data_IF_357748227515
#
_entry.id   IF_357748227515
#
_cell.length_a   1.000
_cell.length_b   1.000
_cell.length_c   1.000
_cell.angle_alpha   90.00
_cell.angle_beta   90.00
_cell.angle_gamma   90.00
#
_symmetry.space_group_name_H-M   'P 1'
#
loop_
_entity.id
_entity.type
_entity.pdbx_description
1 polymer ?
#
# COMPACT_ATOMS: atom_id res chain seq x y z
N UNK A 1 -15.42 20.63 14.08
CA UNK A 1 -15.77 19.52 14.10
C UNK A 1 -14.08 18.95 14.53
N UNK A 2 -13.83 18.25 15.77
CA UNK A 2 -12.44 17.67 15.62
C UNK A 2 -12.13 16.16 14.82
N UNK A 3 -11.47 16.41 14.42
CA UNK A 3 -11.24 15.04 13.40
C UNK A 3 -10.00 13.96 15.23
N UNK A 4 -10.54 12.54 14.70
CA UNK A 4 -10.13 11.63 15.29
C UNK A 4 -9.49 10.37 14.56
N UNK A 5 -8.72 9.80 15.24
CA UNK A 5 -8.15 8.74 13.93
C UNK A 5 -8.38 7.34 15.15
N UNK A 6 -8.86 6.28 14.45
CA UNK A 6 -8.85 4.97 14.83
C UNK A 6 -8.10 4.04 13.51
N UNK A 7 -7.82 3.22 14.58
CA UNK A 7 -6.57 1.99 13.55
C UNK A 7 -7.37 0.87 13.82
N UNK A 8 -7.39 -0.03 12.84
CA UNK A 8 -7.46 -1.44 13.16
C UNK A 8 -6.02 -2.23 13.17
N UNK A 9 -5.93 -3.12 13.58
CA UNK A 9 -4.75 -4.13 14.25
C UNK A 9 -3.58 -3.75 13.38
N UNK A 10 -3.88 -4.22 12.15
CA UNK A 10 -2.91 -4.32 11.07
C UNK A 10 -2.29 -2.71 10.76
N UNK A 11 -2.77 -1.82 11.25
CA UNK A 11 -2.04 -0.10 10.89
C UNK A 11 -1.73 0.71 12.08
N UNK A 12 -1.99 -0.03 13.39
CA UNK A 12 -1.53 1.08 14.61
C UNK A 12 -0.42 1.82 14.47
N UNK A 13 0.97 1.36 14.00
CA UNK A 13 1.54 2.90 13.86
C UNK A 13 1.67 3.63 12.86
N UNK A 14 0.89 3.37 11.50
CA UNK A 14 0.82 4.49 10.60
C UNK A 14 -0.28 5.23 11.04
N UNK A 15 -1.63 4.49 11.94
CA UNK A 15 -2.63 5.52 12.73
C UNK A 15 -2.10 6.33 13.61
N UNK A 16 -1.30 5.71 14.60
CA UNK A 16 -0.72 6.57 15.50
C UNK A 16 0.59 7.78 14.50
N UNK A 17 0.94 7.72 13.66
CA UNK A 17 1.73 8.69 13.05
C UNK A 17 0.57 9.87 12.11
N UNK A 18 -0.54 9.45 11.92
CA UNK A 18 -1.03 10.14 10.96
C UNK A 18 -1.75 10.96 12.12
N UNK A 19 -2.44 10.40 13.11
CA UNK A 19 -2.51 11.11 13.77
C UNK A 19 -1.99 12.73 14.66
N UNK A 20 -0.53 12.09 14.58
CA UNK A 20 0.62 13.19 14.86
C UNK A 20 0.55 13.90 13.68
N UNK A 21 0.45 13.76 12.13
CA UNK A 21 0.91 14.62 11.27
C UNK A 21 -0.32 15.62 11.31
N UNK A 22 -1.84 15.41 11.67
CA UNK A 22 -2.76 15.81 11.68
C UNK A 22 -3.34 16.46 12.98
N UNK A 23 -2.37 16.42 13.79
CA UNK A 23 -2.91 16.47 15.20
C UNK A 23 -3.91 16.65 15.90
N UNK A 24 -4.27 15.22 15.59
CA UNK A 24 -5.60 14.85 16.21
C UNK A 24 -5.29 13.75 17.57
N UNK A 25 -6.68 13.62 18.29
CA UNK A 25 -6.44 12.64 19.13
C UNK A 25 -6.65 10.91 18.12
N UNK A 26 -5.72 10.29 19.10
CA UNK A 26 -5.74 9.09 18.66
C UNK A 26 -6.52 8.37 19.76
N UNK A 27 -7.75 7.37 19.15
CA UNK A 27 -8.52 6.67 19.96
C UNK A 27 -8.57 4.54 19.39
N UNK A 28 -8.07 4.37 21.04
CA UNK A 28 -7.24 3.12 21.36
C UNK A 28 -8.51 2.36 21.09
N UNK A 29 -8.00 0.95 20.30
CA UNK A 29 -9.10 0.08 19.90
C UNK A 29 -8.63 -1.30 21.14
N UNK A 30 -9.76 -1.52 21.67
CA UNK A 30 -9.37 -3.47 22.32
C UNK A 30 -9.68 -4.23 21.28
N UNK A 31 -8.79 -5.05 20.68
CA UNK A 31 -8.68 -6.37 19.42
C UNK A 31 -9.31 -7.90 20.32
N UNK A 32 -9.42 -7.87 21.39
CA UNK A 32 -9.87 -9.23 22.92
C UNK A 32 -10.76 -8.10 23.65
N UNK A 33 -11.62 -9.37 24.03
CA UNK A 33 -12.62 -9.16 25.08
C UNK A 33 -11.77 -9.33 26.28
N UNK A 34 -11.29 -10.86 25.91
CA UNK A 34 -10.30 -11.11 27.33
C UNK A 34 -8.88 -11.44 26.76
N UNK A 35 -7.97 -12.25 27.44
CA UNK A 35 -6.65 -12.16 26.98
C UNK A 35 -6.58 -13.66 25.99
N UNK A 36 -6.55 -13.98 24.74
CA UNK A 36 -6.48 -15.14 24.01
C UNK A 36 -7.83 -14.78 22.72
N UNK A 37 -8.76 -13.79 23.14
CA UNK A 37 -9.59 -14.39 22.26
C UNK A 37 -11.00 -14.48 22.68
N UNK A 38 -11.58 -14.80 21.28
CA UNK A 38 -12.61 -15.80 21.44
C UNK A 38 -12.44 -16.74 20.72
N UNK A 39 -12.50 -17.79 21.49
CA UNK A 39 -12.30 -19.63 21.17
C UNK A 39 -12.50 -20.03 19.56
N UNK A 40 -13.61 -19.29 18.91
CA UNK A 40 -13.58 -19.69 17.58
C UNK A 40 -12.81 -19.19 16.77
N UNK A 41 -11.84 -17.98 17.19
CA UNK A 41 -11.59 -17.36 16.29
C UNK A 41 -11.92 -15.93 16.18
N UNK A 42 -13.62 -15.60 15.77
CA UNK A 42 -14.03 -14.54 15.71
C UNK A 42 -13.76 -13.10 16.06
N UNK A 43 -13.40 -11.82 15.44
CA UNK A 43 -12.47 -10.77 15.34
C UNK A 43 -13.68 -9.91 16.34
N UNK A 44 -13.18 -9.22 17.44
CA UNK A 44 -13.70 -8.06 18.61
C UNK A 44 -12.76 -7.04 18.22
N UNK A 45 -13.52 -5.98 18.49
CA UNK A 45 -13.49 -4.62 18.48
C UNK A 45 -14.31 -3.80 19.41
N UNK A 46 -13.56 -3.15 20.08
CA UNK A 46 -14.10 -1.82 21.25
C UNK A 46 -13.26 -0.79 21.31
N UNK A 47 -13.98 0.49 20.97
CA UNK A 47 -13.51 1.72 20.86
C UNK A 47 -13.39 1.80 22.69
N UNK A 48 -11.90 2.56 22.98
CA UNK A 48 -11.68 2.67 23.99
C UNK A 48 -11.77 4.14 24.22
N UNK A 49 -12.74 4.91 23.12
CA UNK A 49 -12.45 6.98 23.69
C UNK A 49 -14.39 7.08 23.01
N UNK A 50 -14.73 8.21 23.11
CA UNK A 50 -15.45 8.72 22.45
C UNK A 50 -15.40 9.32 20.92
N UNK A 51 -16.10 8.88 20.07
CA UNK A 51 -15.95 9.45 18.82
C UNK A 51 -17.64 10.07 18.31
N UNK A 52 -18.03 10.26 19.05
CA UNK A 52 -19.41 10.65 18.69
C UNK A 52 -19.41 12.34 18.76
N UNK A 53 -20.03 12.58 17.13
CA UNK A 53 -20.60 13.94 16.54
C UNK A 53 -18.86 14.88 16.50
N UNK A 54 -17.45 13.54 15.86
CA UNK A 54 -16.45 13.89 15.50
C UNK A 54 -16.14 13.24 14.12
N UNK A 55 -15.23 13.92 12.88
CA UNK A 55 -14.66 13.43 12.29
C UNK A 55 -13.92 12.27 12.64
N UNK A 56 -14.29 11.16 12.19
CA UNK A 56 -13.65 9.73 12.03
C UNK A 56 -12.38 9.69 11.37
N UNK A 57 -11.75 9.46 11.16
CA UNK A 57 -10.31 8.77 10.11
C UNK A 57 -10.10 7.55 10.86
N UNK A 58 -10.48 6.22 10.19
CA UNK A 58 -10.38 5.10 10.31
C UNK A 58 -9.77 4.65 9.09
N UNK A 59 -7.95 4.08 9.78
CA UNK A 59 -7.36 3.60 9.37
C UNK A 59 -7.10 1.91 9.20
N UNK A 60 -7.21 1.09 8.12
CA UNK A 60 -7.15 0.03 8.10
C UNK A 60 -7.06 -0.64 6.29
N UNK A 61 -5.75 -1.67 5.84
CA UNK A 61 -5.57 -2.40 4.89
C UNK A 61 -6.97 -3.73 4.83
N UNK A 62 -7.26 -3.75 3.26
CA UNK A 62 -7.99 -4.78 3.47
C UNK A 62 -7.16 -6.21 2.90
N UNK A 63 -6.18 -6.38 3.87
CA UNK A 63 -5.53 -7.33 3.91
C UNK A 63 -4.62 -7.77 5.04
N UNK A 64 -4.28 -9.03 5.60
CA UNK A 64 -5.16 -10.18 4.50
C UNK A 64 -6.44 -10.01 4.98
N UNK A 65 -7.63 -11.08 4.38
CA UNK A 65 -8.73 -11.37 4.28
C UNK A 65 -9.52 -10.91 5.72
N UNK A 66 -8.88 -11.41 6.73
CA UNK A 66 -9.67 -10.86 8.17
C UNK A 66 -9.74 -9.94 8.83
N UNK A 67 -8.56 -8.80 7.70
CA UNK A 67 -8.69 -7.29 8.30
C UNK A 67 -9.90 -7.13 7.42
N UNK A 68 -10.87 -7.65 6.67
CA UNK A 68 -11.31 -7.05 5.81
C UNK A 68 -12.86 -6.81 6.52
N UNK A 69 -13.01 -8.09 7.58
CA UNK A 69 -14.24 -8.02 8.46
C UNK A 69 -13.52 -7.49 9.52
N UNK A 70 -12.64 -7.13 10.24
CA UNK A 70 -12.04 -6.27 10.83
C UNK A 70 -11.98 -4.70 10.89
N UNK A 71 -12.68 -4.43 9.77
CA UNK A 71 -12.51 -3.12 8.97
C UNK A 71 -14.33 -2.83 8.91
N UNK A 72 -15.05 -3.64 8.48
CA UNK A 72 -16.54 -3.54 8.78
C UNK A 72 -16.92 -3.04 10.15
N UNK A 73 -16.41 -4.11 11.22
CA UNK A 73 -16.62 -4.20 12.67
C UNK A 73 -16.18 -3.01 13.07
N UNK A 74 -14.97 -1.76 12.47
CA UNK A 74 -15.24 -1.12 13.31
C UNK A 74 -15.63 0.19 12.76
N UNK A 75 -16.12 0.58 11.93
CA UNK A 75 -16.74 0.93 10.94
C UNK A 75 -18.41 1.21 11.26
N UNK A 76 -18.64 0.15 11.54
CA UNK A 76 -20.20 -0.22 12.29
C UNK A 76 -19.96 0.48 13.98
N UNK A 77 -18.52 0.15 14.36
CA UNK A 77 -18.86 0.71 15.74
C UNK A 77 -18.54 2.16 15.80
N UNK A 78 -17.93 2.78 14.88
CA UNK A 78 -17.50 4.36 14.99
C UNK A 78 -18.89 4.43 14.28
N UNK A 79 -20.10 4.20 13.63
CA UNK A 79 -21.35 4.70 12.93
C UNK A 79 -21.95 4.88 14.61
N UNK A 80 -22.04 3.56 15.11
CA UNK A 80 -22.98 2.97 15.76
C UNK A 80 -23.04 4.31 17.35
N UNK A 81 -21.55 4.84 17.15
CA UNK A 81 -21.07 5.85 18.38
C UNK A 81 -21.15 7.34 17.62
N UNK A 82 -21.81 7.55 17.16
CA UNK A 82 -22.87 8.55 16.33
C UNK A 82 -21.73 9.78 16.11
N UNK A 83 -20.80 9.05 14.99
CA UNK A 83 -19.71 9.79 14.63
C UNK A 83 -20.74 10.75 13.29
N UNK A 84 -20.12 12.07 13.15
CA UNK A 84 -20.90 12.52 12.42
C UNK A 84 -20.28 12.55 10.67
N UNK A 85 -18.89 12.42 10.64
CA UNK A 85 -18.33 11.39 9.05
C UNK A 85 -17.26 10.51 9.39
N UNK A 86 -17.07 9.62 8.48
CA UNK A 86 -16.11 8.37 8.25
C UNK A 86 -15.65 8.63 7.00
N UNK A 87 -14.44 8.89 7.04
CA UNK A 87 -13.32 8.66 5.95
C UNK A 87 -12.51 7.48 6.38
N UNK A 88 -12.71 6.82 5.72
CA UNK A 88 -11.61 5.35 5.82
C UNK A 88 -10.47 5.60 4.70
N UNK A 89 -9.34 5.67 5.57
CA UNK A 89 -8.08 5.12 4.79
C UNK A 89 -7.58 4.07 5.20
N UNK A 90 -7.75 3.46 3.54
CA UNK A 90 -7.72 1.90 3.29
C UNK A 90 -5.85 2.12 2.51
N UNK A 91 -4.90 1.70 3.21
CA UNK A 91 -3.14 2.12 2.41
C UNK A 91 -3.83 1.17 1.96
N UNK A 92 -3.78 -0.24 1.71
CA UNK A 92 -3.28 -1.15 0.62
C UNK A 92 -5.12 -1.56 0.51
N UNK A 93 -5.07 -1.40 -0.79
CA UNK A 93 -6.77 -2.18 -1.17
C UNK A 93 -6.63 -3.40 -1.90
N UNK A 94 -6.67 -4.81 -1.30
CA UNK A 94 -6.55 -5.96 -1.59
C UNK A 94 -7.68 -5.87 -2.88
N UNK A 95 -7.74 -7.30 -3.30
CA UNK A 95 -8.27 -7.93 -4.69
C UNK A 95 -8.31 -6.61 -5.86
N UNK A 96 -7.63 -5.23 -5.50
CA UNK A 96 -7.57 -4.92 -6.76
C UNK A 96 -6.84 -5.36 -8.08
N UNK A 97 -6.20 -6.43 -7.63
CA UNK A 97 -5.54 -7.02 -9.25
C UNK A 97 -7.37 -7.68 -10.00
N UNK A 98 -8.07 -8.01 -9.24
CA UNK A 98 -9.38 -8.52 -9.76
C UNK A 98 -10.65 -7.27 -10.47
N UNK A 99 -10.00 -6.65 -11.24
CA UNK A 99 -10.91 -4.90 -11.04
C UNK A 99 -11.61 -5.71 -12.83
N UNK A 100 -11.70 -6.90 -13.29
CA UNK A 100 -12.55 -7.68 -14.06
C UNK A 100 -12.91 -8.86 -14.51
N UNK A 101 -13.75 -9.44 -15.19
CA UNK A 101 -13.61 -10.76 -15.08
C UNK A 101 -12.70 -11.18 -16.50
N UNK A 102 -11.98 -12.38 -15.91
CA UNK A 102 -11.26 -12.81 -17.27
C UNK A 102 -12.05 -14.07 -17.80
N UNK A 103 -13.17 -14.45 -17.01
CA UNK A 103 -13.57 -15.95 -17.39
C UNK A 103 -14.83 -15.70 -16.57
N UNK A 104 -15.86 -16.35 -17.83
CA UNK A 104 -17.24 -16.30 -17.43
C UNK A 104 -17.50 -16.89 -15.94
N UNK A 105 -18.36 -16.39 -14.92
CA UNK A 105 -18.82 -16.78 -13.97
C UNK A 105 -17.91 -16.14 -12.66
N UNK A 106 -17.13 -15.15 -13.14
CA UNK A 106 -16.24 -14.85 -12.32
C UNK A 106 -16.96 -13.44 -11.80
N UNK A 107 -16.75 -13.10 -10.24
CA UNK A 107 -17.05 -12.03 -9.90
C UNK A 107 -16.23 -10.83 -10.54
N UNK A 108 -16.38 -9.21 -10.20
CA UNK A 108 -15.52 -8.45 -9.88
C UNK A 108 -14.90 -7.88 -8.65
N UNK A 109 -14.12 -8.57 -8.42
CA UNK A 109 -13.56 -8.74 -6.87
C UNK A 109 -13.53 -6.93 -6.56
N UNK A 110 -12.99 -6.68 -6.64
CA UNK A 110 -12.32 -4.68 -6.42
C UNK A 110 -13.83 -4.58 -6.20
N UNK A 111 -14.71 -4.51 -7.38
CA UNK A 111 -16.30 -4.06 -6.82
C UNK A 111 -17.11 -4.70 -5.89
N UNK A 112 -16.81 -5.69 -5.96
CA UNK A 112 -17.61 -6.17 -5.07
C UNK A 112 -16.98 -5.82 -3.02
N UNK A 113 -16.15 -5.66 -3.16
CA UNK A 113 -15.00 -5.28 -1.79
C UNK A 113 -15.91 -3.75 -1.55
N UNK A 114 -15.19 -2.98 -3.10
CA UNK A 114 -15.50 -1.13 -2.99
C UNK A 114 -17.11 -1.23 -2.25
N UNK A 115 -18.07 -2.00 -2.91
CA UNK A 115 -19.65 -1.75 -2.04
C UNK A 115 -19.86 -1.97 -0.72
N UNK A 116 -19.55 -3.03 -0.39
CA UNK A 116 -18.60 -3.32 1.01
C UNK A 116 -18.73 -2.43 2.25
N UNK A 117 -17.40 -2.22 1.62
CA UNK A 117 -16.46 -0.67 2.35
C UNK A 117 -17.72 0.33 2.49
N UNK A 118 -18.38 0.51 1.60
CA UNK A 118 -19.17 1.88 1.51
C UNK A 118 -20.19 2.12 2.32
N UNK A 119 -20.41 0.74 2.77
CA UNK A 119 -22.07 0.95 3.75
C UNK A 119 -21.67 1.68 5.13
N UNK A 120 -20.50 1.71 5.90
CA UNK A 120 -20.53 2.47 6.95
C UNK A 120 -19.68 3.58 7.41
N UNK A 121 -19.06 4.00 5.75
CA UNK A 121 -17.98 5.07 5.42
C UNK A 121 -18.86 6.01 4.27
N UNK A 122 -18.24 7.48 4.74
CA UNK A 122 -18.88 8.17 3.91
C UNK A 122 -17.94 8.49 2.45
N UNK A 123 -16.55 8.09 2.60
CA UNK A 123 -15.46 8.40 2.04
C UNK A 123 -14.31 7.24 2.36
N UNK A 124 -13.78 7.30 0.88
CA UNK A 124 -12.59 6.31 0.66
C UNK A 124 -10.94 7.16 0.22
N UNK A 125 -9.94 6.83 0.97
CA UNK A 125 -8.50 7.27 1.02
C UNK A 125 -7.88 6.00 0.28
N UNK A 126 -7.89 5.14 -0.64
CA UNK A 126 -6.74 4.92 -0.49
C UNK A 126 -5.30 4.92 -1.08
N UNK A 127 -4.11 4.00 -1.33
CA UNK A 127 -2.90 4.46 -1.63
C UNK A 127 -2.58 3.56 -2.64
N UNK A 128 -2.21 3.90 -4.55
CA UNK A 128 -1.03 3.84 -5.18
C UNK A 128 -2.25 1.96 -5.81
N UNK A 129 -3.28 2.26 -5.85
CA UNK A 129 -4.60 1.46 -6.35
C UNK A 129 -3.61 0.69 -7.97
N UNK A 130 -3.89 -0.35 -7.62
CA UNK A 130 -3.06 -1.07 -9.45
C UNK A 130 -3.92 -0.47 -10.49
N UNK A 131 -5.33 -0.77 -10.29
CA UNK A 131 -5.56 0.07 -11.41
C UNK A 131 -6.65 1.26 -11.00
N UNK A 132 -6.70 2.48 -11.50
CA UNK A 132 -7.48 3.60 -11.12
C UNK A 132 -9.24 4.06 -11.32
N UNK A 133 -9.30 2.86 -12.10
CA UNK A 133 -10.45 2.44 -12.38
C UNK A 133 -11.51 2.09 -11.62
N UNK A 134 -11.06 0.80 -10.78
CA UNK A 134 -11.26 0.11 -9.17
C UNK A 134 -12.32 1.63 -8.27
N UNK A 135 -11.44 2.93 -8.67
CA UNK A 135 -12.15 3.97 -7.68
C UNK A 135 -13.54 3.96 -8.37
N UNK A 136 -13.96 4.16 -9.47
CA UNK A 136 -15.61 4.50 -9.95
C UNK A 136 -16.06 3.20 -9.78
N UNK A 137 -15.96 2.09 -9.14
CA UNK A 137 -16.96 1.19 -8.75
C UNK A 137 -17.32 1.67 -7.03
N UNK A 138 -16.67 2.76 -6.44
CA UNK A 138 -17.54 2.81 -4.99
C UNK A 138 -18.51 3.83 -5.44
N UNK A 139 -19.57 3.19 -4.74
CA UNK A 139 -20.81 4.03 -4.63
C UNK A 139 -21.07 5.33 -3.50
N UNK A 140 -19.61 5.33 -2.95
CA UNK A 140 -18.91 6.78 -2.29
C UNK A 140 -18.08 7.27 -2.93
N UNK A 141 -17.58 8.77 -2.68
CA UNK A 141 -16.63 9.40 -3.03
C UNK A 141 -15.20 8.42 -2.36
N UNK A 142 -14.33 8.31 -3.22
CA UNK A 142 -13.05 7.54 -3.71
C UNK A 142 -12.18 8.03 -4.50
N UNK A 143 -11.03 8.14 -3.21
CA UNK A 143 -9.64 9.35 -4.22
C UNK A 143 -8.42 8.24 -3.61
N UNK A 144 -7.85 8.22 -4.56
CA UNK A 144 -6.29 7.28 -4.55
C UNK A 144 -5.38 8.65 -4.25
N UNK A 145 -4.37 8.34 -3.21
CA UNK A 145 -3.27 9.08 -2.79
C UNK A 145 -1.76 8.06 -3.22
N UNK A 146 -0.80 8.99 -4.01
CA UNK A 146 0.49 8.83 -4.36
C UNK A 146 1.09 8.27 -3.23
N UNK A 147 1.79 7.07 -3.15
CA UNK A 147 2.60 6.32 -1.97
C UNK A 147 4.41 7.17 -2.92
N UNK A 148 4.71 7.05 -4.05
CA UNK A 148 5.37 7.16 -4.86
C UNK A 148 6.35 8.78 -3.76
N UNK A 149 5.90 9.65 -3.58
CA UNK A 149 6.34 10.97 -2.51
C UNK A 149 7.50 10.27 -1.30
N UNK A 150 6.59 9.47 -0.72
CA UNK A 150 7.22 8.68 0.56
C UNK A 150 8.54 7.49 0.45
N UNK A 151 8.61 7.43 -1.46
CA UNK A 151 9.72 6.72 -1.45
C UNK A 151 11.11 7.53 -2.19
N UNK A 152 10.73 8.20 -2.66
CA UNK A 152 11.27 9.20 -3.37
C UNK A 152 12.22 10.07 -2.40
N UNK A 153 11.35 10.44 -1.74
CA UNK A 153 12.28 11.16 -0.33
C UNK A 153 13.26 10.32 0.78
N UNK A 154 12.79 8.77 0.73
CA UNK A 154 13.76 7.87 1.39
C UNK A 154 14.45 7.48 0.39
N UNK A 155 14.82 7.24 -0.69
CA UNK A 155 15.86 6.91 -1.86
C UNK A 155 16.78 7.95 -2.30
N UNK A 156 16.59 9.25 -1.90
CA UNK A 156 17.18 10.53 -2.11
C UNK A 156 18.00 10.32 -1.20
N UNK A 157 17.82 9.74 0.49
CA UNK A 157 18.87 9.69 1.32
C UNK A 157 19.39 8.63 1.35
N UNK A 158 18.84 7.37 0.94
CA UNK A 158 19.66 6.21 0.42
C UNK A 158 20.67 6.65 -0.68
N UNK A 159 20.59 7.67 -1.10
CA UNK A 159 22.24 7.81 -2.43
C UNK A 159 22.10 6.70 -3.12
N UNK A 160 21.24 6.69 -3.97
CA UNK A 160 20.68 5.88 -4.88
C UNK A 160 20.91 6.66 -6.12
N UNK A 161 21.85 6.15 -6.90
CA UNK A 161 22.85 6.72 -8.00
C UNK A 161 21.24 6.46 -9.56
N UNK A 162 20.79 5.71 -9.55
CA UNK A 162 19.98 5.17 -10.77
C UNK A 162 18.53 4.79 -10.16
N UNK A 163 17.41 4.90 -10.83
CA UNK A 163 15.89 4.04 -10.88
C UNK A 163 15.47 3.27 -12.43
N UNK A 164 15.34 1.64 -11.56
CA UNK A 164 15.26 1.09 -12.52
C UNK A 164 13.05 0.44 -12.53
N UNK A 165 12.48 0.85 -13.23
CA UNK A 165 11.02 0.20 -13.55
C UNK A 165 11.23 -1.13 -14.22
N UNK A 166 10.61 -2.19 -13.42
CA UNK A 166 11.25 -3.75 -13.68
C UNK A 166 9.99 -4.02 -14.75
N UNK A 167 9.34 -3.21 -15.23
CA UNK A 167 8.24 -3.64 -16.22
C UNK A 167 7.54 -2.14 -16.74
N UNK A 168 6.65 -1.98 -17.97
CA UNK A 168 6.04 -0.80 -18.57
C UNK A 168 5.50 -0.79 -17.59
N UNK A 169 4.47 -0.97 -16.24
CA UNK A 169 3.40 -0.66 -15.39
C UNK A 169 3.89 0.17 -14.67
N UNK A 170 5.41 -0.27 -14.20
CA UNK A 170 6.11 0.47 -13.38
C UNK A 170 6.96 2.18 -13.71
N UNK A 171 6.64 2.64 -15.08
CA UNK A 171 7.32 3.33 -15.50
C UNK A 171 6.64 4.50 -14.82
N UNK A 172 5.51 4.96 -14.82
CA UNK A 172 4.80 5.90 -13.86
C UNK A 172 5.43 5.86 -12.75
N UNK A 173 5.35 4.66 -12.04
CA UNK A 173 6.11 4.86 -10.29
C UNK A 173 7.32 5.91 -10.38
N UNK A 174 8.07 4.72 -11.24
CA UNK A 174 9.32 5.22 -11.24
C UNK A 174 9.61 7.07 -11.31
N UNK A 175 8.87 7.47 -12.49
CA UNK A 175 9.17 8.91 -13.25
C UNK A 175 8.98 9.70 -11.88
N UNK A 176 7.99 9.71 -10.73
CA UNK A 176 7.18 10.12 -10.10
C UNK A 176 8.74 9.97 -8.83
N UNK A 177 9.11 8.83 -8.48
CA UNK A 177 9.82 8.87 -7.58
C UNK A 177 11.37 9.50 -7.73
N UNK A 178 11.86 9.50 -9.39
CA UNK A 178 12.92 10.19 -9.72
C UNK A 178 12.71 11.84 -9.84
N UNK A 179 11.88 11.92 -10.48
CA UNK A 179 11.46 13.45 -10.28
C UNK A 179 11.57 14.18 -8.37
N UNK A 180 11.33 13.55 -7.48
CA UNK A 180 11.33 13.58 -6.38
C UNK A 180 12.56 13.81 -5.86
N UNK A 181 13.48 12.98 -6.62
CA UNK A 181 14.67 12.23 -5.38
C UNK A 181 15.96 12.79 -6.15
N UNK A 182 15.16 13.03 -7.62
CA UNK A 182 16.19 13.82 -8.64
C UNK A 182 16.99 13.02 -9.23
N UNK A 183 16.69 11.88 -9.18
CA UNK A 183 17.46 10.54 -9.88
C UNK A 183 17.09 9.99 -11.36
N UNK A 184 17.96 9.64 -11.79
CA UNK A 184 17.51 9.49 -13.42
C UNK A 184 17.19 7.87 -13.56
N UNK A 185 16.52 7.54 -14.18
CA UNK A 185 15.21 6.21 -14.62
C UNK A 185 15.73 5.82 -15.80
N UNK A 186 15.28 4.39 -15.54
CA UNK A 186 14.90 3.53 -17.11
C UNK A 186 13.72 2.67 -17.11
N UNK A 187 13.62 1.81 -17.84
CA UNK A 187 12.85 1.03 -17.57
C UNK A 187 13.63 -0.38 -18.31
N UNK A 188 13.22 -2.09 -17.60
CA UNK A 188 13.34 -2.83 -18.33
C UNK A 188 12.12 -3.38 -19.84
N UNK A 189 12.53 -3.84 -21.01
CA UNK A 189 11.40 -4.03 -21.87
C UNK A 189 11.10 -5.04 -21.58
N UNK A 190 10.03 -6.10 -21.20
CA UNK A 190 9.28 -7.33 -21.48
C UNK A 190 8.66 -7.56 -22.57
N UNK A 191 9.48 -8.89 -23.36
CA UNK A 191 8.50 -9.04 -24.42
C UNK A 191 7.75 -10.26 -23.81
N UNK A 192 6.41 -10.85 -24.67
CA UNK A 192 5.74 -11.42 -23.84
C UNK A 192 5.53 -12.71 -24.74
N UNK A 193 6.36 -13.75 -24.38
CA UNK A 193 6.22 -14.68 -25.57
C UNK A 193 5.15 -15.54 -26.08
N UNK A 194 4.42 -16.21 -25.09
CA UNK A 194 3.56 -16.61 -24.79
C UNK A 194 2.54 -16.27 -23.73
N UNK A 195 1.33 -16.90 -23.47
CA UNK A 195 0.64 -16.58 -21.65
C UNK A 195 0.69 -16.99 -20.74
N UNK A 196 2.38 -17.91 -20.89
CA UNK A 196 3.00 -18.24 -19.67
C UNK A 196 4.29 -17.76 -19.54
N UNK A 197 4.88 -17.08 -20.57
CA UNK A 197 6.49 -16.95 -20.69
C UNK A 197 6.73 -15.87 -20.98
N UNK A 198 7.54 -15.02 -20.17
CA UNK A 198 7.65 -13.57 -20.40
C UNK A 198 9.26 -13.93 -20.07
N UNK A 199 10.14 -13.05 -21.30
CA UNK A 199 11.51 -12.78 -21.33
C UNK A 199 11.81 -11.18 -21.18
N UNK A 200 12.75 -10.99 -20.44
CA UNK A 200 13.22 -9.75 -20.58
C UNK A 200 13.68 -9.35 -21.77
N UNK A 201 13.92 -8.63 -22.13
CA UNK A 201 14.63 -7.67 -23.63
C UNK A 201 16.02 -7.19 -22.92
N UNK A 202 17.16 -7.77 -23.14
CA UNK A 202 18.55 -7.21 -22.95
C UNK A 202 18.81 -5.65 -23.60
N UNK A 203 18.11 -4.81 -22.57
CA UNK A 203 18.70 -3.18 -22.69
C UNK A 203 20.04 -3.03 -21.96
N UNK A 204 20.73 -2.27 -23.04
CA UNK A 204 22.00 -1.53 -22.09
C UNK A 204 21.80 -0.40 -21.41
N UNK A 205 21.73 -1.01 -20.22
CA UNK A 205 21.49 0.23 -19.00
C UNK A 205 22.81 0.83 -18.52
N UNK A 206 22.76 2.33 -18.04
CA UNK A 206 23.92 2.95 -17.57
C UNK A 206 23.95 2.72 -16.24
N UNK A 207 24.25 1.07 -15.94
CA UNK A 207 24.05 0.96 -14.02
C UNK A 207 25.32 0.55 -13.90
N UNK A 208 26.27 0.16 -14.32
CA UNK A 208 27.93 -0.07 -14.55
C UNK A 208 28.56 0.78 -13.07
N UNK A 209 28.55 -0.01 -12.19
CA UNK A 209 29.49 0.86 -10.90
C UNK A 209 28.81 1.63 -9.96
N UNK A 210 27.40 1.66 -10.34
CA UNK A 210 25.88 2.29 -9.74
C UNK A 210 25.37 1.67 -8.73
N UNK A 211 24.66 2.69 -7.57
CA UNK A 211 23.85 2.30 -6.94
C UNK A 211 22.25 2.15 -7.19
N UNK A 212 21.23 0.81 -7.87
CA UNK A 212 20.42 1.12 -8.26
C UNK A 212 19.13 0.84 -7.56
N UNK A 213 18.18 1.67 -7.49
CA UNK A 213 16.75 0.57 -6.81
C UNK A 213 15.83 0.71 -7.96
N UNK A 214 15.24 -0.94 -7.87
CA UNK A 214 14.29 -1.66 -8.33
C UNK A 214 12.76 -0.56 -7.75
N UNK A 215 12.06 0.00 -8.34
CA UNK A 215 10.63 0.53 -7.92
C UNK A 215 9.54 -0.04 -8.38
N UNK A 216 8.49 -0.37 -7.98
CA UNK A 216 7.75 -0.74 -8.19
C UNK A 216 6.31 -0.62 -7.49
N UNK A 217 5.04 -1.09 -6.90
CA UNK A 217 3.94 -0.55 -6.77
C UNK A 217 3.61 -1.85 -5.42
N UNK A 218 4.04 -2.78 -5.89
CA UNK A 218 4.03 -4.07 -5.03
C UNK A 218 4.75 -5.48 -5.23
N UNK A 219 5.57 -5.41 -4.29
CA UNK A 219 6.00 -6.68 -4.10
C UNK A 219 5.93 -7.79 -3.30
N UNK A 220 4.94 -8.61 -4.15
CA UNK A 220 4.59 -9.92 -3.65
C UNK A 220 5.48 -11.10 -3.35
N UNK A 221 5.46 -11.88 -4.59
CA UNK A 221 6.52 -13.27 -4.07
C UNK A 221 7.64 -12.44 -4.80
N UNK A 222 8.11 -11.19 -5.34
CA UNK A 222 9.39 -11.13 -5.65
C UNK A 222 10.09 -11.55 -6.56
N UNK A 223 9.47 -12.40 -7.49
CA UNK A 223 10.19 -13.16 -8.76
C UNK A 223 10.45 -11.95 -10.03
N UNK A 224 9.94 -11.01 -9.74
CA UNK A 224 10.15 -9.67 -10.96
C UNK A 224 11.34 -9.02 -10.65
N UNK A 225 11.39 -8.94 -9.10
CA UNK A 225 12.54 -7.95 -8.63
C UNK A 225 13.42 -8.98 -8.83
N UNK A 226 13.78 -10.04 -8.11
CA UNK A 226 15.24 -10.92 -8.54
C UNK A 226 15.22 -10.57 -9.53
N UNK A 227 14.33 -10.85 -10.94
CA UNK A 227 14.82 -11.14 -12.55
C UNK A 227 15.57 -9.77 -12.72
N UNK A 228 14.70 -8.51 -12.52
CA UNK A 228 15.60 -7.45 -13.03
C UNK A 228 17.05 -7.52 -11.89
N UNK A 229 17.01 -7.61 -10.74
CA UNK A 229 18.73 -7.43 -10.10
C UNK A 229 19.49 -8.11 -10.48
N UNK A 230 18.97 -9.49 -10.97
CA UNK A 230 19.95 -10.72 -11.66
C UNK A 230 20.32 -9.75 -13.21
N UNK A 231 19.53 -9.16 -13.68
CA UNK A 231 20.15 -8.37 -14.79
C UNK A 231 21.07 -7.39 -14.63
N UNK A 232 20.52 -6.12 -13.70
CA UNK A 232 21.56 -4.80 -13.31
C UNK A 232 22.92 -5.78 -12.76
N UNK A 233 22.70 -6.87 -12.06
CA UNK A 233 24.38 -7.42 -11.47
C UNK A 233 24.44 -7.77 -12.85
N UNK A 234 24.54 -8.88 -14.00
CA UNK A 234 24.59 -9.03 -15.18
C UNK A 234 25.76 -7.62 -15.40
N UNK A 235 24.96 -6.52 -15.81
CA UNK A 235 25.80 -5.26 -16.19
C UNK A 235 26.58 -4.80 -15.27
N UNK A 236 27.01 -5.12 -14.16
CA UNK A 236 27.90 -4.13 -13.53
C UNK A 236 27.23 -3.14 -12.23
N UNK A 237 26.03 -3.84 -11.99
CA UNK A 237 25.74 -2.40 -10.64
C UNK A 237 26.28 -3.11 -9.60
N UNK A 238 26.87 -2.15 -8.94
CA UNK A 238 27.22 -2.28 -7.68
C UNK A 238 26.51 -2.50 -5.88
N UNK A 239 25.48 -1.89 -6.09
CA UNK A 239 24.37 -2.17 -5.30
C UNK A 239 22.84 -2.12 -5.86
N UNK A 240 22.41 -3.05 -5.85
CA UNK A 240 20.90 -3.50 -5.95
C UNK A 240 19.88 -3.32 -5.05
N UNK A 241 18.65 -2.51 -4.34
CA UNK A 241 17.77 -2.36 -4.20
C UNK A 241 16.36 -2.67 -4.39
N UNK A 242 15.77 -3.11 -3.82
CA UNK A 242 14.13 -2.78 -3.81
C UNK A 242 13.10 -1.94 -3.31
N UNK A 243 12.43 -1.02 -3.73
CA UNK A 243 11.59 -0.34 -3.33
C UNK A 243 10.10 -0.34 -3.55
N UNK A 244 9.31 -0.66 -2.59
CA UNK A 244 7.84 -0.68 -2.68
C UNK A 244 7.00 0.08 -2.14
N UNK A 245 6.13 0.38 -2.69
CA UNK A 245 4.53 1.55 -1.95
C UNK A 245 4.23 -0.02 -0.88
N UNK A 246 3.84 -1.16 -1.88
CA UNK A 246 2.98 -2.16 -0.97
C UNK A 246 3.68 -3.53 -0.70
N UNK A 247 4.23 -3.67 0.31
CA UNK A 247 5.03 -4.50 0.76
C UNK A 247 4.17 -6.19 1.10
N UNK A 248 3.95 -7.29 0.22
CA UNK A 248 3.69 -8.46 0.62
C UNK A 248 3.65 -9.11 1.12
N UNK A 249 4.84 -9.14 0.63
CA UNK A 249 6.11 -10.63 0.89
C UNK A 249 5.99 -11.87 1.14
N UNK A 250 4.78 -12.61 0.26
CA UNK A 250 4.39 -13.85 0.29
C UNK A 250 5.00 -14.88 -0.28
N UNK A 251 4.85 -15.66 0.13
CA UNK A 251 5.48 -17.44 -0.26
C UNK A 251 7.01 -16.66 0.06
N UNK A 252 7.99 -17.46 -1.26
CA UNK A 252 9.09 -17.63 -1.68
C UNK A 252 9.96 -16.16 -1.81
N UNK A 253 8.89 -14.74 -1.05
CA UNK A 253 9.62 -13.63 -1.29
C UNK A 253 10.72 -13.63 -0.90
N UNK A 254 11.29 -13.67 0.84
CA UNK A 254 12.22 -13.71 1.29
C UNK A 254 13.46 -14.32 0.34
N UNK A 255 13.09 -15.58 -0.35
CA UNK A 255 14.52 -16.30 -0.96
C UNK A 255 14.63 -15.36 -2.21
N UNK A 256 13.18 -14.92 -2.77
CA UNK A 256 13.67 -14.50 -4.25
C UNK A 256 14.73 -13.06 -3.79
N UNK A 257 14.16 -12.35 -2.87
CA UNK A 257 14.75 -10.82 -2.39
C UNK A 257 16.04 -11.16 -1.83
N UNK A 258 16.55 -12.18 -1.25
CA UNK A 258 17.91 -12.70 -0.72
C UNK A 258 19.38 -11.72 -1.84
N UNK A 259 19.02 -11.63 -2.92
CA UNK A 259 19.88 -11.08 -4.02
C UNK A 259 20.05 -9.47 -3.78
N UNK A 260 19.37 -9.09 -3.35
CA UNK A 260 19.35 -7.54 -2.93
C UNK A 260 20.33 -7.45 -1.98
N UNK A 261 20.55 -5.98 -1.68
CA UNK A 261 21.24 -5.46 -1.01
C UNK A 261 20.82 -5.12 0.08
N UNK A 262 19.38 -4.49 -0.06
CA UNK A 262 18.17 -3.98 0.84
C UNK A 262 16.66 -3.97 0.12
N UNK A 263 15.94 -4.02 0.88
CA UNK A 263 14.30 -4.11 0.78
C UNK A 263 13.75 -3.03 1.52
N UNK A 264 13.52 -2.48 0.64
CA UNK A 264 12.39 -0.76 1.12
C UNK A 264 10.49 -1.12 0.92
N UNK A 265 10.12 -1.09 2.44
CA UNK A 265 8.63 -0.90 1.46
C UNK A 265 8.44 0.57 2.78
N UNK A 266 7.21 0.85 2.08
CA UNK A 266 6.33 1.93 3.28
C UNK A 266 5.17 0.65 4.33
N UNK A 267 4.90 1.83 5.62
CA UNK A 267 4.07 1.42 6.23
C UNK A 267 2.44 1.15 5.68
N UNK A 268 2.36 0.91 4.59
CA UNK A 268 1.05 0.59 3.80
C UNK A 268 0.38 -0.72 4.57
N UNK A 269 1.64 -1.74 4.67
CA UNK A 269 1.00 -2.78 4.94
C UNK A 269 2.61 -3.43 5.87
N UNK A 270 2.60 -3.33 6.95
CA UNK A 270 3.46 -3.84 8.18
C UNK A 270 4.39 -4.87 8.23
N UNK A 271 5.79 -4.55 8.01
CA UNK A 271 6.80 -5.82 7.38
C UNK A 271 7.72 -5.72 7.88
N UNK A 272 8.74 -6.33 8.46
CA UNK A 272 10.61 -6.15 8.67
C UNK A 272 10.85 -5.06 7.62
N UNK A 273 10.72 -4.77 5.88
CA UNK A 273 11.25 -4.04 5.47
C UNK A 273 10.45 -2.93 5.55
N UNK A 274 9.72 -2.48 6.36
CA UNK A 274 9.22 -1.26 6.44
C UNK A 274 10.12 -0.24 7.02
N UNK A 275 10.25 0.98 5.78
CA UNK A 275 11.28 1.95 6.33
C UNK A 275 10.69 3.57 6.11
N UNK A 276 9.63 3.67 5.25
CA UNK A 276 9.07 4.80 4.72
C UNK A 276 7.62 5.04 5.33
N UNK A 277 7.31 6.34 5.91
CA UNK A 277 5.98 6.32 6.12
C UNK A 277 5.40 6.94 4.85
N UNK A 278 4.08 6.99 5.09
CA UNK A 278 2.59 7.53 4.10
C UNK A 278 2.18 8.29 4.74
N UNK A 279 1.81 8.48 5.75
CA UNK A 279 1.41 9.07 6.83
C UNK A 279 1.04 10.47 6.81
N UNK A 280 2.22 11.20 5.55
CA UNK A 280 2.63 12.61 5.41
C UNK A 280 1.36 12.72 3.81
N UNK A 281 1.47 11.73 3.36
CA UNK A 281 0.81 11.86 2.20
C UNK A 281 -0.34 12.05 2.06
N UNK A 282 -0.99 10.78 3.43
CA UNK A 282 -2.83 10.99 3.74
C UNK A 282 -3.50 11.80 4.46
N UNK A 283 -2.10 12.37 5.16
CA UNK A 283 -2.34 14.29 6.20
C UNK A 283 -3.01 14.93 5.24
N UNK A 284 -1.94 14.90 4.00
CA UNK A 284 -2.45 16.29 3.14
C UNK A 284 -3.81 15.71 2.33
N UNK A 285 -3.81 14.78 2.20
CA UNK A 285 -4.90 14.42 1.42
C UNK A 285 -6.43 14.73 2.09
N UNK A 286 -6.03 14.19 3.61
CA UNK A 286 -7.23 14.52 4.21
C UNK A 286 -7.46 16.01 4.58
N UNK A 287 -6.31 16.61 4.70
CA UNK A 287 -6.58 18.30 4.91
C UNK A 287 -7.27 19.03 3.89
N UNK A 288 -7.55 18.15 2.57
CA UNK A 288 -7.75 18.82 1.70
C UNK A 288 -9.13 18.32 1.36
N UNK A 289 -10.18 17.26 2.37
CA UNK A 289 -11.73 17.07 1.91
C UNK A 289 -11.75 18.37 2.90
N UNK A 290 -11.75 19.32 3.43
CA UNK A 290 -12.17 19.87 4.49
C UNK A 290 -12.03 21.15 4.73
#
# INVERSE_FOLDING_TARGET
MATKVVSGSASIPLGRALARELQADFIEVAFERHPGGFPDGEHYVRLLGSVSKEHVILVQPTWPDAKIIELFLLADAIHDSDADRITAVVPYFGYGRQDRRFLDGEPISAKTLAKHLAVDCDEILTMTIHNPEVLKTFPIPAREVSGMPSLGRYLKTAKVDFLLAPDDNAIRFVREVGDIASTPWDSLEKERIDSYTVRMTPKKLAVKGRSVAIVDDVISTGGTIASAAKELRSQGAHRVIAACVHGLFIDNAETNLKALDDVIATDTIQSPHTKASVAPEFAAAIRALG
#
